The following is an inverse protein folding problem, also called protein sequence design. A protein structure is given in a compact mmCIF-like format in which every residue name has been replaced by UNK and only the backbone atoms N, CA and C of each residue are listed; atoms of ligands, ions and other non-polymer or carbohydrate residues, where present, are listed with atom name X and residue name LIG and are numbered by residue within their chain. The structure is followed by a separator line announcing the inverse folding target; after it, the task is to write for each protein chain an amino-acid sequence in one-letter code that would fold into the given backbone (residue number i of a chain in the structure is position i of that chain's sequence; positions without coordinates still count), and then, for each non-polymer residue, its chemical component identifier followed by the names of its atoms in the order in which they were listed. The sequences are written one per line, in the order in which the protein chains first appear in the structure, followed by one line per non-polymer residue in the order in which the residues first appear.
data_IF_753932876030
#
_entry.id   IF_753932876030
#
_cell.length_a   1.000
_cell.length_b   1.000
_cell.length_c   1.000
_cell.angle_alpha   90.00
_cell.angle_beta   90.00
_cell.angle_gamma   90.00
#
_symmetry.space_group_name_H-M   'P 1'
#
loop_
_entity.id
_entity.type
_entity.pdbx_description
1 polymer ?
#
# COMPACT_ATOMS: atom_id res chain seq x y z
N UNK A 1 -2.85 1.48 9.28
CA UNK A 1 -3.33 0.20 10.13
C UNK A 1 -3.41 0.01 11.30
N UNK A 2 -2.42 1.29 12.01
CA UNK A 2 -2.87 1.03 13.72
C UNK A 2 -3.74 1.94 14.26
N UNK A 3 -3.88 2.89 13.28
CA UNK A 3 -5.15 4.24 13.57
C UNK A 3 -5.75 3.60 13.62
N UNK A 4 -6.47 3.44 12.20
CA UNK A 4 -7.67 2.24 12.29
C UNK A 4 -8.27 1.11 13.46
N UNK A 5 -7.13 -0.13 13.59
CA UNK A 5 -7.25 -0.52 14.21
C UNK A 5 -7.62 0.22 16.16
N UNK A 6 -6.95 1.39 16.27
CA UNK A 6 -7.23 1.52 17.48
C UNK A 6 -8.33 2.49 16.96
N UNK A 7 -9.32 2.96 16.76
CA UNK A 7 -10.24 3.50 16.34
C UNK A 7 -11.25 2.51 16.56
N UNK A 8 -11.62 1.39 15.60
CA UNK A 8 -13.00 0.53 15.34
C UNK A 8 -12.87 -0.25 17.13
N UNK A 9 -11.51 -0.12 17.34
CA UNK A 9 -11.85 -1.11 18.87
C UNK A 9 -11.77 0.15 19.67
N UNK A 10 -12.09 1.01 19.66
CA UNK A 10 -12.49 2.45 20.96
C UNK A 10 -14.25 2.25 20.32
N UNK A 11 -14.19 2.37 18.73
CA UNK A 11 -16.11 2.72 18.86
C UNK A 11 -16.90 1.38 18.52
N UNK A 12 -16.61 0.39 18.51
CA UNK A 12 -17.01 -1.19 18.10
C UNK A 12 -16.72 -1.93 19.20
N UNK A 13 -15.72 -1.64 20.08
CA UNK A 13 -15.47 -2.84 21.01
C UNK A 13 -14.01 -4.17 20.55
N UNK A 14 -14.13 -3.65 18.91
CA UNK A 14 -13.43 -4.85 18.46
C UNK A 14 -12.36 -4.22 17.52
N UNK A 15 -11.48 -4.78 17.36
CA UNK A 15 -10.29 -3.95 16.48
C UNK A 15 -10.04 -4.59 14.93
N UNK A 16 -10.42 -3.83 14.10
CA UNK A 16 -10.73 -4.19 12.79
C UNK A 16 -9.17 -3.65 12.05
N UNK A 17 -8.62 -4.41 11.29
CA UNK A 17 -7.50 -4.36 9.92
C UNK A 17 -8.12 -4.28 8.76
N UNK A 18 -7.73 -3.42 7.93
CA UNK A 18 -7.81 -3.15 6.51
C UNK A 18 -6.88 -4.39 5.28
N UNK A 19 -5.41 -4.55 6.09
CA UNK A 19 -4.65 -5.01 5.57
C UNK A 19 -4.57 -6.73 6.11
N UNK A 20 -4.52 -7.28 5.22
CA UNK A 20 -4.15 -9.07 6.15
C UNK A 20 -2.73 -8.91 7.11
N UNK A 21 -2.12 -8.13 6.15
CA UNK A 21 -0.68 -7.59 6.94
C UNK A 21 0.05 -6.08 6.24
N UNK A 22 0.72 -5.24 7.51
CA UNK A 22 1.11 -4.00 6.83
C UNK A 22 2.64 -4.25 6.83
N UNK A 23 3.68 -3.33 6.38
CA UNK A 23 3.25 -2.69 5.16
C UNK A 23 2.46 -3.37 3.83
N UNK A 24 1.85 -2.35 2.28
CA UNK A 24 1.33 -2.87 1.59
C UNK A 24 2.00 -4.19 0.64
N UNK A 25 3.48 -4.14 0.68
CA UNK A 25 3.90 -5.49 -0.01
C UNK A 25 3.43 -7.03 0.53
N UNK A 26 3.92 -6.96 2.49
CA UNK A 26 2.93 -7.88 3.19
C UNK A 26 2.31 -8.56 2.76
N UNK A 27 1.19 -7.62 1.98
CA UNK A 27 -0.26 -7.98 2.12
C UNK A 27 -0.68 -8.73 0.73
N UNK A 28 -0.13 -8.38 -0.14
CA UNK A 28 0.48 -9.57 -1.18
C UNK A 28 1.47 -10.72 -0.98
N UNK A 29 2.60 -10.57 -0.34
CA UNK A 29 2.67 -11.55 -0.36
C UNK A 29 1.79 -12.93 0.42
N UNK A 30 1.27 -12.33 1.31
CA UNK A 30 0.12 -13.00 2.14
C UNK A 30 -0.46 -13.63 1.24
N UNK A 31 -1.03 -12.95 0.57
CA UNK A 31 -2.45 -13.27 -0.76
C UNK A 31 -1.42 -14.39 -1.31
N UNK A 32 -0.35 -14.85 -1.39
CA UNK A 32 0.50 -15.88 -2.30
C UNK A 32 1.11 -15.60 -3.42
N UNK A 33 1.23 -14.19 -3.48
CA UNK A 33 2.26 -13.50 -4.54
C UNK A 33 4.04 -14.12 -4.03
N UNK A 34 4.49 -14.04 -5.32
CA UNK A 34 6.57 -14.20 -4.65
C UNK A 34 6.55 -12.90 -4.34
N UNK A 35 7.64 -12.77 -3.42
CA UNK A 35 8.39 -11.48 -3.69
C UNK A 35 8.52 -10.73 -4.54
N UNK A 36 9.66 -11.43 -5.66
CA UNK A 36 10.27 -10.70 -6.96
C UNK A 36 8.58 -10.27 -7.83
N UNK A 37 7.81 -10.92 -7.53
CA UNK A 37 6.13 -10.59 -8.45
C UNK A 37 5.66 -8.99 -7.59
N UNK A 38 5.98 -8.91 -6.49
CA UNK A 38 5.55 -7.80 -5.76
C UNK A 38 6.52 -6.88 -6.11
N UNK A 39 7.68 -6.91 -6.17
CA UNK A 39 9.31 -6.08 -5.96
C UNK A 39 8.41 -5.33 -7.87
N UNK A 40 8.70 -6.62 -8.51
CA UNK A 40 8.45 -5.40 -9.88
C UNK A 40 7.21 -4.98 -10.39
N UNK A 41 6.21 -5.90 -9.99
CA UNK A 41 5.20 -4.78 -9.79
C UNK A 41 4.27 -3.28 -9.47
N UNK A 42 5.33 -3.20 -8.38
CA UNK A 42 5.65 -1.94 -7.29
C UNK A 42 6.24 -1.11 -8.28
N UNK A 43 7.66 -1.47 -8.92
CA UNK A 43 8.40 -0.52 -9.47
C UNK A 43 7.73 0.07 -10.86
N UNK A 44 6.68 -1.13 -11.48
CA UNK A 44 6.27 -0.56 -12.43
C UNK A 44 5.23 0.63 -12.29
N UNK A 45 5.06 0.42 -11.16
CA UNK A 45 3.52 1.54 -10.72
C UNK A 45 4.82 2.83 -10.12
N UNK A 46 5.63 2.49 -9.45
CA UNK A 46 6.42 3.93 -9.56
C UNK A 46 7.13 4.88 -10.40
N UNK A 47 7.50 3.72 -12.09
CA UNK A 47 7.86 4.88 -12.91
C UNK A 47 6.66 5.52 -13.67
N UNK A 48 5.48 5.02 -13.66
CA UNK A 48 4.61 5.80 -14.17
C UNK A 48 4.10 6.20 -13.51
N UNK A 49 4.04 6.73 -11.90
CA UNK A 49 3.65 7.61 -11.26
C UNK A 49 4.68 8.66 -10.94
N UNK A 50 6.18 8.81 -11.19
CA UNK A 50 7.24 9.50 -11.89
C UNK A 50 7.16 9.93 -12.85
N UNK A 51 6.92 9.21 -14.11
CA UNK A 51 6.26 10.21 -15.06
C UNK A 51 5.16 11.06 -15.03
N UNK A 52 4.08 10.31 -14.76
CA UNK A 52 2.57 11.29 -14.37
C UNK A 52 3.27 12.28 -13.00
N UNK A 53 4.38 12.44 -12.74
CA UNK A 53 4.69 13.64 -11.53
C UNK A 53 5.64 14.76 -12.86
N UNK A 54 6.21 14.26 -13.23
CA UNK A 54 7.10 15.13 -14.24
C UNK A 54 6.60 15.54 -15.04
N UNK A 55 5.31 15.07 -15.62
CA UNK A 55 4.01 15.56 -17.06
C UNK A 55 3.64 16.70 -15.97
N UNK A 56 3.35 16.58 -14.68
CA UNK A 56 2.87 18.06 -13.99
C UNK A 56 3.69 19.12 -13.43
N UNK A 57 5.26 19.25 -13.90
CA UNK A 57 6.02 19.86 -13.26
C UNK A 57 6.07 21.13 -14.81
N UNK A 58 5.58 22.16 -13.99
CA UNK A 58 5.92 23.11 -15.47
C UNK A 58 7.19 24.12 -15.19
N UNK A 59 8.07 23.30 -15.89
CA UNK A 59 9.29 24.30 -16.51
C UNK A 59 9.06 25.12 -17.30
N UNK A 60 8.93 26.29 -16.34
CA UNK A 60 8.21 27.93 -17.35
C UNK A 60 9.39 28.87 -16.40
#
# INVERSE_FOLDING_TARGET
QVGYFKYTRKKFGEGRRLLKMAPLHHHFEKTGWKETQVVVRFWIITMLLCLVGLSTLKLR
#
